data_IF_397366775506
#
_entry.id   IF_397366775506
#
_cell.length_a   1.000
_cell.length_b   1.000
_cell.length_c   1.000
_cell.angle_alpha   90.00
_cell.angle_beta   90.00
_cell.angle_gamma   90.00
#
_symmetry.space_group_name_H-M   'P 1'
#
loop_
_entity.id
_entity.type
_entity.pdbx_description
1 polymer ?
#
# COMPACT_ATOMS: atom_id res chain seq x y z
N UNK A 1 5.90 10.11 -1.70
CA UNK A 1 4.88 9.41 -0.60
C UNK A 1 5.02 7.83 -0.79
N UNK A 2 5.32 7.37 -0.04
CA UNK A 2 5.75 6.07 0.07
C UNK A 2 5.12 4.78 -0.97
N UNK A 3 5.71 3.91 -1.74
CA UNK A 3 4.52 2.43 -1.84
C UNK A 3 4.39 2.06 -0.74
N UNK A 4 3.19 0.86 -0.18
CA UNK A 4 2.31 0.52 0.79
C UNK A 4 3.36 -0.80 1.02
N UNK A 5 2.89 -0.75 2.27
CA UNK A 5 3.49 -2.15 3.58
C UNK A 5 2.40 -2.70 2.37
N UNK A 6 2.29 -3.69 1.94
CA UNK A 6 1.76 -4.87 0.85
C UNK A 6 1.85 -6.16 1.99
N UNK A 7 1.05 -6.74 2.22
CA UNK A 7 1.00 -8.68 3.42
C UNK A 7 0.31 -9.40 2.76
N UNK A 8 0.19 -10.40 1.73
CA UNK A 8 -0.70 -10.95 1.25
C UNK A 8 -0.44 -12.52 2.46
N UNK A 9 -1.04 -12.89 3.01
CA UNK A 9 -1.19 -13.99 3.80
C UNK A 9 -1.86 -15.36 3.37
N UNK A 10 -1.81 -16.24 2.45
CA UNK A 10 -2.06 -17.78 2.48
C UNK A 10 -2.22 -18.81 3.48
N UNK A 11 -3.86 -19.40 3.46
CA UNK A 11 -3.82 -20.72 4.92
C UNK A 11 -2.84 -21.90 4.02
N UNK A 12 -2.10 -21.81 3.22
CA UNK A 12 -1.67 -23.08 2.79
C UNK A 12 -0.33 -22.95 2.36
N UNK A 13 0.73 -24.13 2.78
CA UNK A 13 2.06 -24.16 2.36
C UNK A 13 2.44 -23.82 0.79
N UNK A 14 3.02 -22.55 0.74
CA UNK A 14 3.51 -22.18 -1.02
C UNK A 14 4.66 -23.00 -0.74
N UNK A 15 4.92 -23.42 -2.75
CA UNK A 15 6.14 -23.97 -2.99
C UNK A 15 7.02 -22.56 -3.44
N UNK A 16 8.30 -22.72 -3.67
CA UNK A 16 8.82 -21.93 -3.44
C UNK A 16 8.70 -20.88 -5.01
N UNK A 17 8.42 -21.01 -6.33
CA UNK A 17 7.83 -20.36 -7.22
C UNK A 17 6.72 -19.50 -6.54
N UNK A 18 5.85 -20.30 -6.05
CA UNK A 18 4.71 -19.70 -5.80
C UNK A 18 4.82 -18.60 -4.75
N UNK A 19 5.97 -18.70 -4.16
CA UNK A 19 6.16 -18.10 -3.03
C UNK A 19 6.59 -16.31 -3.54
N UNK A 20 7.69 -16.34 -4.49
CA UNK A 20 8.30 -15.32 -5.39
C UNK A 20 6.93 -14.86 -6.25
N UNK A 21 6.23 -15.29 -6.84
CA UNK A 21 5.32 -14.81 -7.13
C UNK A 21 4.53 -14.01 -6.05
N UNK A 22 3.75 -14.42 -4.90
CA UNK A 22 3.43 -13.57 -3.94
C UNK A 22 4.25 -12.26 -4.08
N UNK A 23 5.45 -12.68 -3.90
CA UNK A 23 6.34 -11.50 -3.40
C UNK A 23 6.08 -10.25 -4.89
N UNK A 24 6.41 -10.51 -6.26
CA UNK A 24 5.96 -9.60 -7.27
C UNK A 24 4.81 -9.29 -7.19
N UNK A 25 3.41 -9.43 -6.31
CA UNK A 25 1.71 -9.24 -6.44
C UNK A 25 2.22 -8.74 -5.23
N UNK A 26 2.75 -8.54 -4.31
CA UNK A 26 2.88 -7.92 -3.05
C UNK A 26 3.54 -6.31 -3.65
N UNK A 27 4.65 -6.13 -4.39
CA UNK A 27 5.38 -5.17 -4.67
C UNK A 27 4.26 -4.89 -5.58
N UNK A 28 3.84 -5.52 -6.50
CA UNK A 28 3.19 -4.74 -7.64
C UNK A 28 2.13 -3.78 -6.85
N UNK A 29 0.88 -4.80 -6.17
CA UNK A 29 0.31 -3.90 -5.50
C UNK A 29 0.43 -2.50 -4.58
N UNK A 30 1.56 -2.86 -3.77
CA UNK A 30 1.97 -1.35 -3.29
C UNK A 30 2.40 -0.05 -4.17
N UNK A 31 2.85 -0.24 -5.14
CA UNK A 31 2.98 0.39 -6.60
C UNK A 31 1.40 1.35 -6.28
N UNK A 32 0.92 0.35 -6.82
CA UNK A 32 -1.03 0.34 -7.12
C UNK A 32 -1.52 1.66 -5.73
N UNK A 33 -1.63 0.87 -4.55
CA UNK A 33 -2.05 1.95 -3.69
C UNK A 33 -1.60 2.90 -3.74
N UNK A 34 -0.12 2.91 -3.80
CA UNK A 34 0.67 4.47 -3.60
C UNK A 34 0.21 5.27 -4.60
N UNK A 35 0.05 4.87 -6.10
CA UNK A 35 -1.05 5.31 -7.12
C UNK A 35 -1.90 5.88 -6.52
N UNK A 36 -3.16 5.53 -6.25
CA UNK A 36 -4.61 5.73 -5.48
C UNK A 36 -4.23 6.67 -4.58
N UNK A 37 -3.69 6.83 -3.96
CA UNK A 37 -3.86 7.56 -2.33
C UNK A 37 -2.79 8.95 -3.58
N UNK A 38 -2.36 8.90 -4.25
CA UNK A 38 -1.50 10.15 -4.75
C UNK A 38 -2.48 10.68 -5.50
N UNK A 39 -3.44 10.15 -6.86
CA UNK A 39 -3.77 10.88 -7.20
C UNK A 39 -5.31 11.32 -6.57
N UNK A 40 -5.65 10.84 -5.70
CA UNK A 40 -6.53 11.61 -5.17
C UNK A 40 -5.88 12.83 -4.36
N UNK A 41 -4.77 12.40 -3.65
CA UNK A 41 -4.28 13.97 -3.08
C UNK A 41 -3.90 15.34 -4.82
N UNK A 42 -3.76 14.85 -5.71
CA UNK A 42 -3.24 15.78 -6.75
C UNK A 42 -4.77 16.19 -6.70
N UNK A 43 -5.66 15.28 -7.48
CA UNK A 43 -7.06 15.84 -7.62
C UNK A 43 -7.76 16.72 -6.54
N UNK A 44 -7.36 16.55 -5.53
CA UNK A 44 -7.73 18.11 -4.45
C UNK A 44 -6.40 18.43 -3.48
N UNK A 45 -5.33 18.81 -4.46
CA UNK A 45 -3.99 19.37 -3.85
C UNK A 45 -4.35 20.78 -3.36
N UNK A 46 -5.59 21.59 -3.72
CA UNK A 46 -6.00 22.94 -3.19
C UNK A 46 -6.55 23.05 -1.80
N UNK A 47 -7.01 21.56 -1.42
CA UNK A 47 -7.89 21.27 0.27
C UNK A 47 -6.60 20.96 0.89
N UNK A 48 -5.38 20.96 0.12
CA UNK A 48 -4.11 20.89 1.36
C UNK A 48 -3.87 22.17 1.59
N UNK A 49 -2.99 22.29 2.77
CA UNK A 49 -1.95 23.40 3.36
C UNK A 49 -0.53 23.23 2.63
N UNK A 50 -0.14 21.98 2.24
CA UNK A 50 1.30 21.15 1.99
C UNK A 50 1.24 20.70 0.76
N UNK A 51 2.13 20.54 -0.10
CA UNK A 51 2.47 20.09 -0.99
C UNK A 51 3.12 18.31 -1.19
N UNK A 52 2.81 17.80 -2.15
CA UNK A 52 3.01 16.32 -1.70
C UNK A 52 3.80 16.19 -3.24
N UNK A 53 5.28 15.38 -2.47
CA UNK A 53 6.39 15.12 -3.69
C UNK A 53 5.48 14.08 -4.99
N UNK A 54 6.34 14.07 -6.30
CA UNK A 54 5.75 13.16 -6.90
C UNK A 54 5.61 11.91 -6.95
N UNK A 55 5.18 10.86 -6.88
CA UNK A 55 5.34 9.49 -6.91
C UNK A 55 6.43 8.98 -7.67
N UNK A 56 6.88 9.47 -8.88
CA UNK A 56 7.63 9.13 -9.67
C UNK A 56 9.11 9.23 -9.02
N UNK A 57 9.35 10.74 -8.87
CA UNK A 57 10.49 11.02 -8.08
C UNK A 57 10.54 10.11 -7.04
N UNK A 58 9.84 10.24 -5.94
CA UNK A 58 9.99 9.40 -4.61
C UNK A 58 10.45 8.41 -5.00
N UNK A 59 9.90 7.42 -6.38
CA UNK A 59 10.55 5.83 -6.86
C UNK A 59 11.59 6.54 -7.42
N UNK A 60 12.17 7.39 -8.06
CA UNK A 60 13.40 7.18 -8.59
C UNK A 60 14.41 7.54 -7.66
N UNK A 61 14.30 8.31 -6.89
CA UNK A 61 15.49 8.75 -5.68
C UNK A 61 15.47 7.29 -4.79
N UNK A 62 14.05 6.51 -4.22
CA UNK A 62 14.59 5.12 -3.73
C UNK A 62 15.46 4.68 -4.44
N UNK A 63 15.50 4.42 -5.70
CA UNK A 63 15.84 3.30 -6.78
C UNK A 63 17.68 3.67 -6.24
N UNK A 64 17.45 5.22 -6.64
CA UNK A 64 18.64 5.57 -7.11
C UNK A 64 20.08 5.41 -5.57
N UNK A 65 19.44 5.68 -4.33
CA UNK A 65 19.93 5.24 -2.96
C UNK A 65 19.87 3.76 -2.87
N UNK A 66 19.87 2.66 -4.18
CA UNK A 66 19.51 1.48 -3.90
C UNK A 66 18.40 0.96 -2.79
N UNK A 67 17.96 1.70 -2.41
CA UNK A 67 16.65 1.60 -1.41
C UNK A 67 15.39 0.20 -2.35
N UNK A 68 15.46 -1.11 -2.26
CA UNK A 68 14.49 -2.00 -2.88
C UNK A 68 13.11 -1.79 -2.20
N UNK A 69 11.95 -2.40 -2.35
CA UNK A 69 10.51 -2.44 -1.35
C UNK A 69 11.15 -3.23 -0.45
N UNK A 70 11.74 -4.24 -0.73
CA UNK A 70 11.93 -5.05 0.78
C UNK A 70 12.73 -4.89 1.69
N UNK A 71 13.81 -3.74 1.37
CA UNK A 71 14.88 -3.25 2.51
C UNK A 71 14.37 -2.17 2.74
N UNK A 72 12.63 -1.23 2.14
CA UNK A 72 12.10 -0.21 2.40
C UNK A 72 11.49 -0.61 4.11
N UNK A 73 10.98 -1.85 4.28
CA UNK A 73 10.22 -1.98 5.50
C UNK A 73 11.25 -2.21 6.96
N UNK A 74 12.22 -1.89 6.62
CA UNK A 74 13.55 -1.98 7.46
C UNK A 74 14.33 -0.38 7.90
N UNK A 75 13.19 -0.21 7.56
CA UNK A 75 14.05 1.44 7.36
C UNK A 75 12.91 2.34 8.51
N UNK A 76 13.65 3.07 9.54
CA UNK A 76 12.68 3.72 10.07
C UNK A 76 12.93 5.22 8.97
N UNK A 77 11.69 5.94 9.51
CA UNK A 77 10.57 6.83 9.01
C UNK A 77 11.36 8.33 9.11
N UNK A 78 12.23 8.35 9.80
CA UNK A 78 13.46 9.44 9.70
C UNK A 78 14.30 9.20 8.53
N UNK A 79 14.85 7.77 8.64
CA UNK A 79 15.67 7.34 7.32
C UNK A 79 14.96 7.67 5.65
N UNK A 80 14.09 7.52 6.15
CA UNK A 80 13.26 7.83 4.37
C UNK A 80 13.01 9.20 4.62
N UNK A 81 12.78 9.51 5.33
CA UNK A 81 12.36 11.47 4.61
C UNK A 81 13.87 11.90 4.32
N UNK A 82 14.97 11.58 4.98
CA UNK A 82 16.46 12.18 4.59
C UNK A 82 16.71 11.67 3.44
N UNK A 83 16.28 10.60 2.89
CA UNK A 83 15.99 9.68 2.07
C UNK A 83 15.70 10.26 0.33
N UNK A 84 14.26 11.01 0.90
CA UNK A 84 13.41 11.92 -0.10
C UNK A 84 13.68 12.94 -0.13
N UNK A 85 14.68 13.66 1.19
CA UNK A 85 14.40 14.89 0.95
C UNK A 85 12.97 16.21 1.08
N UNK A 86 12.49 14.64 2.18
CA UNK A 86 10.55 15.90 2.86
C UNK A 86 10.83 16.40 4.18
N UNK A 87 10.00 16.97 5.07
CA UNK A 87 9.83 17.07 5.88
C UNK A 87 8.44 16.94 6.64
N UNK A 88 7.87 15.44 5.46
CA UNK A 88 7.05 14.15 6.38
C UNK A 88 7.30 13.16 5.56
N UNK A 89 6.31 12.14 5.53
CA UNK A 89 6.26 10.57 5.02
C UNK A 89 4.40 10.67 5.43
N UNK A 90 3.83 10.40 4.55
CA UNK A 90 2.77 9.41 4.34
C UNK A 90 3.26 7.92 3.83
N UNK A 91 2.68 6.87 4.78
CA UNK A 91 3.10 5.61 4.42
C UNK A 91 1.64 4.79 4.98
N UNK A 92 1.46 3.90 4.15
CA UNK A 92 0.38 2.92 4.52
C UNK A 92 0.71 1.50 4.10
N UNK A 93 -0.31 0.87 5.20
CA UNK A 93 0.11 -0.82 5.02
C UNK A 93 -1.89 -1.26 4.69
N UNK A 94 -1.38 -2.30 4.28
CA UNK A 94 -2.10 -3.58 3.57
C UNK A 94 -1.90 -4.75 3.72
N UNK A 95 -2.86 -5.16 4.67
CA UNK A 95 -2.72 -6.64 4.87
C UNK A 95 -3.92 -7.70 4.43
N UNK A 96 -3.80 -8.61 4.06
CA UNK A 96 -5.27 -9.29 3.62
C UNK A 96 -4.79 -10.79 4.13
N UNK A 97 -5.91 -11.88 4.48
CA UNK A 97 -6.02 -13.50 4.49
C UNK A 97 -6.63 -13.85 2.86
N UNK A 98 -6.01 -14.78 2.40
CA UNK A 98 -6.51 -15.37 1.24
C UNK A 98 -6.60 -16.78 1.97
N UNK A 99 -8.09 -17.02 2.08
CA UNK A 99 -8.10 -18.16 2.52
C UNK A 99 -8.57 -19.13 1.43
N UNK A 100 -7.68 -19.83 0.68
CA UNK A 100 -7.85 -20.91 -0.60
C UNK A 100 -8.61 -22.21 -0.32
N UNK A 101 -9.44 -22.37 -0.53
CA UNK A 101 -10.15 -23.76 -0.21
C UNK A 101 -9.24 -24.97 -0.71
N UNK A 102 -8.96 -26.41 -0.51
CA UNK A 102 -8.65 -27.09 -0.89
C UNK A 102 -8.83 -27.30 -2.31
N UNK A 103 -9.71 -27.49 -2.65
CA UNK A 103 -10.71 -27.64 -4.33
C UNK A 103 -9.91 -26.73 -5.10
N UNK A 104 -9.83 -25.50 -4.43
CA UNK A 104 -8.81 -24.35 -5.31
C UNK A 104 -7.03 -24.99 -5.69
N UNK A 105 -7.17 -25.15 -4.53
CA UNK A 105 -4.97 -25.57 -4.26
C UNK A 105 -4.67 -26.26 -5.61
N UNK A 106 -5.84 -27.28 -5.89
CA UNK A 106 -5.29 -27.98 -6.98
C UNK A 106 -5.20 -27.42 -8.45
N UNK A 107 -6.86 -26.53 -8.06
CA UNK A 107 -6.42 -25.51 -10.10
C UNK A 107 -5.09 -24.73 -10.22
N UNK A 108 -5.17 -23.95 -8.76
CA UNK A 108 -3.64 -23.28 -8.74
C UNK A 108 -2.79 -23.60 -9.49
N UNK A 109 -2.35 -24.93 -9.36
CA UNK A 109 -1.11 -25.49 -10.33
C UNK A 109 -0.74 -25.57 -11.30
N UNK A 110 -2.29 -25.87 -12.21
CA UNK A 110 -2.82 -25.77 -13.28
C UNK A 110 -2.85 -24.33 -13.68
N UNK A 111 -3.67 -23.30 -13.36
CA UNK A 111 -4.03 -22.31 -13.46
C UNK A 111 -3.10 -20.73 -13.33
N UNK A 112 -2.61 -21.23 -12.44
CA UNK A 112 -1.18 -20.63 -12.35
C UNK A 112 -0.15 -19.96 -13.22
N UNK A 113 -0.28 -20.45 -14.72
CA UNK A 113 -0.05 -20.76 -15.60
C UNK A 113 -0.76 -19.43 -16.69
N UNK A 114 -1.84 -19.47 -16.35
CA UNK A 114 -3.26 -18.72 -17.51
C UNK A 114 -3.55 -17.27 -16.69
N UNK A 115 -3.91 -17.01 -15.17
CA UNK A 115 -4.82 -15.74 -14.88
C UNK A 115 -4.05 -15.45 -14.02
N UNK A 116 -3.51 -14.58 -14.43
CA UNK A 116 -3.03 -13.18 -13.11
C UNK A 116 -3.79 -12.41 -12.74
N UNK A 117 -5.23 -12.19 -12.82
CA UNK A 117 -5.99 -11.67 -12.40
C UNK A 117 -7.29 -11.96 -11.69
N UNK A 118 -7.53 -12.99 -10.99
CA UNK A 118 -7.89 -13.19 -9.55
C UNK A 118 -7.33 -13.38 -8.48
N UNK A 119 -7.23 -11.48 -8.18
CA UNK A 119 -7.47 -11.23 -6.88
C UNK A 119 -8.92 -10.98 -6.43
N UNK A 120 -8.62 -11.75 -5.68
CA UNK A 120 -10.25 -12.54 -4.30
C UNK A 120 -10.13 -10.71 -3.40
N UNK A 121 -11.31 -10.37 -4.04
CA UNK A 121 -11.27 -8.97 -2.98
C UNK A 121 -11.45 -9.93 -1.44
N UNK A 122 -10.88 -9.54 -0.73
CA UNK A 122 -11.20 -9.92 0.87
C UNK A 122 -11.89 -9.96 1.10
N UNK A 123 -13.03 -10.64 1.80
CA UNK A 123 -13.79 -10.77 2.58
C UNK A 123 -13.98 -9.78 4.06
N UNK A 124 -15.26 -9.54 4.91
CA UNK A 124 -15.39 -8.74 6.28
C UNK A 124 -14.39 -9.35 7.40
N UNK A 125 -13.49 -8.52 8.12
CA UNK A 125 -12.07 -9.17 8.53
C UNK A 125 -10.93 -9.73 8.13
N UNK A 126 -11.01 -9.63 7.13
CA UNK A 126 -10.20 -10.49 6.22
C UNK A 126 -8.82 -9.55 5.69
N UNK A 127 -9.30 -8.19 5.25
CA UNK A 127 -8.13 -7.30 5.44
C UNK A 127 -8.36 -6.02 6.26
N UNK A 128 -6.67 -5.43 6.05
CA UNK A 128 -6.75 -4.32 7.14
C UNK A 128 -6.15 -3.41 6.32
N UNK A 129 -6.75 -1.61 5.91
CA UNK A 129 -5.75 -0.67 5.53
C UNK A 129 -5.30 0.33 6.17
N UNK A 130 -4.65 0.81 6.01
CA UNK A 130 -4.95 2.00 6.92
C UNK A 130 -3.49 3.10 6.45
N UNK A 131 -3.40 4.06 6.86
CA UNK A 131 -2.09 5.42 6.66
C UNK A 131 -1.84 5.66 7.94
N UNK A 132 -0.65 6.41 7.51
CA UNK A 132 0.28 7.08 8.63
C UNK A 132 1.00 8.46 8.00
N UNK A 133 0.77 9.46 8.55
CA UNK A 133 1.48 10.40 8.62
C UNK A 133 2.67 10.60 9.16
N UNK A 134 3.91 10.58 9.50
CA UNK A 134 5.12 11.02 10.29
C UNK A 134 5.55 12.33 10.00
N UNK A 135 6.29 13.09 11.29
CA UNK A 135 5.90 14.51 10.63
C UNK A 135 7.84 15.07 11.05
N UNK A 136 8.55 14.85 10.49
CA UNK A 136 10.23 15.14 10.82
C UNK A 136 10.08 16.57 11.74
N UNK A 137 9.52 17.76 12.06
CA UNK A 137 9.66 18.83 13.39
C UNK A 137 9.02 17.71 14.19
N UNK A 138 8.19 17.12 14.36
CA UNK A 138 7.50 16.49 15.45
C UNK A 138 8.41 15.01 15.83
N UNK A 139 8.76 14.67 14.73
CA UNK A 139 9.79 13.64 15.09
C UNK A 139 8.65 12.01 15.36
N UNK A 140 7.65 12.35 15.20
CA UNK A 140 6.38 11.34 15.13
C UNK A 140 5.72 11.05 14.19
N UNK A 141 4.83 9.79 14.43
CA UNK A 141 3.64 10.05 14.27
C UNK A 141 2.60 10.78 14.57
N UNK A 142 1.94 12.17 13.77
CA UNK A 142 1.57 12.42 14.28
C UNK A 142 -0.07 12.25 14.15
N UNK A 143 -0.15 11.09 12.94
CA UNK A 143 -2.10 11.09 12.19
C UNK A 143 -1.88 9.46 11.75
N UNK A 144 -2.97 8.97 12.01
CA UNK A 144 -2.86 7.42 11.34
C UNK A 144 -4.27 7.67 11.05
N UNK A 145 -5.05 6.88 9.95
CA UNK A 145 -6.13 6.41 9.71
C UNK A 145 -6.39 5.02 9.69
N UNK A 146 -7.08 3.75 10.11
CA UNK A 146 -7.16 3.24 9.92
C UNK A 146 -8.47 2.86 9.66
N UNK A 147 -9.21 1.81 8.57
CA UNK A 147 -10.35 2.05 8.40
C UNK A 147 -10.75 0.35 8.19
N UNK A 148 -12.13 0.04 9.05
CA UNK A 148 -12.31 -1.54 9.44
C UNK A 148 -13.42 -1.84 8.44
N UNK A 149 -13.96 -0.86 8.22
CA UNK A 149 -15.09 -0.85 6.72
C UNK A 149 -14.47 -1.27 5.21
N UNK A 150 -14.05 -2.19 5.20
CA UNK A 150 -13.62 -2.37 3.90
C UNK A 150 -15.16 -2.25 3.00
N UNK A 151 -15.13 -2.25 2.16
CA UNK A 151 -16.41 -2.64 1.05
C UNK A 151 -15.94 -3.75 -0.07
N UNK A 152 -16.80 -4.88 -0.27
CA UNK A 152 -16.11 -5.86 -1.19
C UNK A 152 -16.43 -5.37 -2.81
N UNK A 153 -17.10 -3.84 -2.90
CA UNK A 153 -17.08 -3.45 -4.81
C UNK A 153 -15.78 -2.90 -4.78
N UNK A 154 -14.79 -2.31 -4.50
CA UNK A 154 -13.67 -2.42 -5.14
C UNK A 154 -12.80 -3.24 -5.80
N UNK A 155 -12.53 -2.48 -7.58
CA UNK A 155 -12.35 -3.77 -8.48
C UNK A 155 -10.56 -3.77 -8.39
N UNK A 156 -10.06 -2.54 -7.70
CA UNK A 156 -8.64 -2.61 -7.92
C UNK A 156 -7.35 -1.97 -6.67
N UNK A 157 -6.70 -2.50 -6.42
CA UNK A 157 -5.67 -1.53 -5.38
C UNK A 157 -5.74 -0.07 -4.84
N UNK A 158 -5.85 0.56 -6.62
CA UNK A 158 -5.93 1.75 -6.88
C UNK A 158 -7.28 2.45 -6.05
N UNK A 159 -8.21 1.68 -6.67
CA UNK A 159 -10.01 2.54 -6.14
C UNK A 159 -9.99 2.42 -4.14
N UNK A 160 -9.33 1.04 -4.22
CA UNK A 160 -9.23 0.88 -2.46
C UNK A 160 -8.44 1.65 -1.85
N UNK A 161 -7.33 2.24 -2.28
CA UNK A 161 -6.49 3.32 -1.99
C UNK A 161 -7.52 5.20 -2.06
N UNK A 162 -7.74 4.88 -3.28
CA UNK A 162 -8.86 6.20 -3.08
C UNK A 162 -9.70 6.14 -2.21
N UNK A 163 -10.50 5.22 -2.35
CA UNK A 163 -12.23 5.54 -1.23
C UNK A 163 -11.45 5.22 0.31
N UNK A 164 -9.99 4.66 0.39
CA UNK A 164 -9.55 5.30 2.15
C UNK A 164 -8.97 6.06 2.21
N UNK A 165 -8.37 7.33 0.96
CA UNK A 165 -8.17 8.10 1.51
C UNK A 165 -9.17 9.39 1.22
N UNK A 166 -10.40 9.62 0.70
CA UNK A 166 -11.25 9.64 0.69
C UNK A 166 -12.01 10.12 2.20
N UNK A 167 -11.71 9.11 2.62
CA UNK A 167 -12.48 9.36 4.07
C UNK A 167 -11.22 9.43 5.33
N UNK A 168 -10.29 9.03 4.86
CA UNK A 168 -8.93 9.57 5.91
C UNK A 168 -8.71 10.97 5.58
N UNK A 169 -8.87 11.78 4.69
CA UNK A 169 -9.02 13.24 4.40
C UNK A 169 -9.48 13.96 5.00
N UNK A 170 -10.90 13.77 5.82
CA UNK A 170 -11.82 14.23 6.01
C UNK A 170 -11.27 14.91 7.29
N UNK A 171 -9.83 13.96 7.86
CA UNK A 171 -9.54 14.26 9.39
C UNK A 171 -7.69 14.41 9.14
N UNK A 172 -7.41 14.16 7.77
CA UNK A 172 -5.88 14.99 7.87
C UNK A 172 -5.59 16.03 8.32
N UNK A 173 -4.53 15.87 9.35
CA UNK A 173 -3.95 17.24 9.80
C UNK A 173 -3.79 18.77 9.04
N UNK A 174 -3.41 18.30 7.82
CA UNK A 174 -3.02 19.44 6.81
C UNK A 174 -4.14 20.22 5.55
N UNK A 175 -5.37 19.28 6.19
CA UNK A 175 -6.31 20.10 5.13
C UNK A 175 -6.77 21.26 5.37
N UNK A 176 -6.89 21.60 4.43
CA UNK A 176 -7.91 23.42 4.93
C UNK A 176 -9.28 23.69 5.37
#
# INVERSE_FOLDING_TARGET
MLPFDVQIEKNLQLKKTTADRLRVQEEREAYQYQSGVFQYLMDRKKDFAVNFQDIDDTNTLLKRKGITYQTLRSMTKTEMCQALGVDGVISGRFQRRENLDRTASRVLDLVSRQTENFALSPKQGEANLSLTLYDVAEKRVVWTYQNDDWNSSYRSPEEMAQGLMARAAKKFPYRR
#
